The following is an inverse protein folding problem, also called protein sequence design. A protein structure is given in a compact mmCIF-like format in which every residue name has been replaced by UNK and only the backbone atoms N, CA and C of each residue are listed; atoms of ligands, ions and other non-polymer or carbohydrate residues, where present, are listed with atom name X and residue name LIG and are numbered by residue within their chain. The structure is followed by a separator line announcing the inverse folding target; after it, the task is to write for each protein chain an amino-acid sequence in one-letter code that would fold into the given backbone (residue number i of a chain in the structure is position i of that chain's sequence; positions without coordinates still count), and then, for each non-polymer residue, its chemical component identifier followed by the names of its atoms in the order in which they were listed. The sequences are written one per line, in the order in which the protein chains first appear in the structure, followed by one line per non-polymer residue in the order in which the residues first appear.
data_IF_595511896771
#
_entry.id   IF_595511896771
#
_cell.length_a   1.000
_cell.length_b   1.000
_cell.length_c   1.000
_cell.angle_alpha   90.00
_cell.angle_beta   90.00
_cell.angle_gamma   90.00
#
_symmetry.space_group_name_H-M   'P 1'
#
loop_
_entity.id
_entity.type
_entity.pdbx_description
1 polymer ?
#
# COMPACT_ATOMS: atom_id res chain seq x y z
N UNK A 1 -28.25 -7.68 2.09
CA UNK A 1 -27.03 -7.76 2.11
C UNK A 1 -25.99 -6.76 1.42
N UNK A 2 -26.06 -6.73 -0.24
CA UNK A 2 -26.11 -5.83 -0.88
C UNK A 2 -26.05 -4.37 -0.88
N UNK A 3 -27.07 -3.98 -0.56
CA UNK A 3 -27.87 -2.39 0.15
C UNK A 3 -26.57 -1.97 1.03
N UNK A 4 -26.45 -3.38 2.15
CA UNK A 4 -25.97 -2.69 3.40
C UNK A 4 -24.30 -2.89 3.62
N UNK A 5 -23.85 -2.67 2.28
CA UNK A 5 -22.70 -2.64 1.67
C UNK A 5 -22.58 -1.47 0.36
N UNK A 6 -22.91 -0.70 -0.03
CA UNK A 6 -23.04 -0.27 -0.76
C UNK A 6 -21.68 0.85 -0.75
N UNK A 7 -21.91 2.16 0.22
CA UNK A 7 -21.28 2.37 0.81
C UNK A 7 -19.67 1.83 0.58
N UNK A 8 -19.66 0.80 1.31
CA UNK A 8 -18.18 0.38 1.21
C UNK A 8 -17.64 0.08 0.00
N UNK A 9 -18.58 -0.91 -0.97
CA UNK A 9 -17.95 -0.55 -2.45
C UNK A 9 -17.88 0.66 -3.24
N UNK A 10 -18.51 1.52 -3.09
CA UNK A 10 -18.46 2.70 -3.43
C UNK A 10 -16.82 3.36 -3.12
N UNK A 11 -16.82 3.33 -1.55
CA UNK A 11 -15.98 3.63 -0.84
C UNK A 11 -14.29 2.91 -1.31
N UNK A 12 -14.40 1.49 -1.83
CA UNK A 12 -13.46 1.12 -2.78
C UNK A 12 -13.27 1.17 -3.87
N UNK A 13 -14.28 1.71 -4.61
CA UNK A 13 -13.99 2.05 -6.03
C UNK A 13 -13.34 2.97 -6.02
N UNK A 14 -13.90 4.60 -4.77
CA UNK A 14 -12.99 6.05 -4.94
C UNK A 14 -11.54 5.20 -4.58
N UNK A 15 -11.00 4.37 -3.40
CA UNK A 15 -9.98 3.99 -3.24
C UNK A 15 -9.24 4.02 -4.49
N UNK A 16 -9.77 2.72 -5.31
CA UNK A 16 -8.99 2.44 -6.44
C UNK A 16 -8.87 3.79 -7.89
N UNK A 17 -10.04 4.91 -7.32
CA UNK A 17 -9.82 5.93 -8.68
C UNK A 17 -8.52 7.08 -7.88
N UNK A 18 -8.17 7.26 -6.53
CA UNK A 18 -7.44 7.61 -5.70
C UNK A 18 -5.78 7.20 -6.34
N UNK A 19 -6.11 6.02 -6.22
CA UNK A 19 -4.35 4.83 -6.45
C UNK A 19 -3.93 5.46 -7.60
N UNK A 20 -5.11 5.30 -8.86
CA UNK A 20 -4.39 5.25 -10.74
C UNK A 20 -4.43 6.84 -10.45
N UNK A 21 -4.97 7.89 -10.10
CA UNK A 21 -4.41 9.08 -9.92
C UNK A 21 -3.32 9.30 -9.32
N UNK A 22 -2.58 8.36 -8.67
CA UNK A 22 -1.62 8.89 -7.72
C UNK A 22 -0.13 8.06 -8.77
N UNK A 23 -0.62 7.20 -9.18
CA UNK A 23 0.27 6.11 -10.24
C UNK A 23 -0.05 7.06 -11.44
N UNK A 24 -0.15 7.98 -11.92
CA UNK A 24 -0.89 8.24 -13.09
C UNK A 24 -1.12 7.66 -14.29
N UNK A 25 -2.30 7.35 -14.30
CA UNK A 25 -2.73 6.17 -14.82
C UNK A 25 -4.24 5.95 -15.52
N UNK A 26 -4.75 5.85 -16.43
CA UNK A 26 -5.80 5.70 -16.10
C UNK A 26 -6.65 4.19 -15.93
N UNK A 27 -8.00 3.91 -15.74
CA UNK A 27 -8.38 2.69 -15.45
C UNK A 27 -8.14 1.56 -16.76
N UNK A 28 -7.98 2.50 -18.08
CA UNK A 28 -7.80 0.92 -19.23
C UNK A 28 -6.73 0.58 -19.39
N UNK A 29 -5.22 1.67 -18.39
CA UNK A 29 -4.17 0.99 -18.95
C UNK A 29 -3.63 0.21 -18.02
N UNK A 30 -4.78 -0.20 -17.05
CA UNK A 30 -4.75 -1.62 -16.12
C UNK A 30 -4.66 -3.28 -17.28
N UNK A 31 -3.76 -3.62 -16.80
CA UNK A 31 -3.78 -4.84 -18.14
C UNK A 31 -5.06 -6.16 -17.75
N UNK A 32 -4.66 -6.42 -16.24
CA UNK A 32 -5.43 -7.23 -15.29
C UNK A 32 -5.73 -7.20 -13.79
N UNK A 33 -6.71 -7.30 -13.67
CA UNK A 33 -7.51 -6.55 -12.53
C UNK A 33 -7.94 -8.13 -11.97
N UNK A 34 -6.79 -8.31 -10.49
CA UNK A 34 -7.42 -9.93 -9.54
C UNK A 34 -7.82 -9.22 -8.25
N UNK A 35 -9.19 -9.49 -7.84
CA UNK A 35 -10.04 -9.81 -6.82
C UNK A 35 -9.12 -10.92 -5.93
N UNK A 36 -8.39 -10.34 -4.79
CA UNK A 36 -8.50 -11.23 -3.56
C UNK A 36 -9.07 -10.93 -2.03
N UNK A 37 -9.38 -12.31 -1.20
CA UNK A 37 -10.16 -12.01 -0.24
C UNK A 37 -11.62 -12.60 -0.55
N UNK A 38 -12.05 -13.12 0.74
CA UNK A 38 -13.37 -13.92 0.31
C UNK A 38 -15.06 -12.76 0.24
N UNK A 39 -14.50 -11.53 0.69
CA UNK A 39 -15.83 -10.72 0.28
C UNK A 39 -16.03 -9.86 -1.58
N UNK A 40 -14.34 -10.83 -1.95
CA UNK A 40 -14.31 -9.90 -3.65
C UNK A 40 -15.36 -11.50 -4.28
N UNK A 41 -15.94 -12.50 -3.77
CA UNK A 41 -16.47 -13.15 -4.19
C UNK A 41 -18.36 -12.66 -4.56
N UNK A 42 -19.08 -11.54 -3.48
CA UNK A 42 -20.02 -10.52 -3.46
C UNK A 42 -19.75 -10.43 -5.14
N UNK A 43 -21.14 -10.50 -5.78
CA UNK A 43 -21.55 -10.32 -7.50
C UNK A 43 -21.16 -8.99 -7.68
N UNK A 44 -21.77 -8.02 -6.26
CA UNK A 44 -22.11 -6.86 -6.61
C UNK A 44 -20.34 -6.09 -6.56
N UNK A 45 -20.06 -6.40 -5.72
CA UNK A 45 -18.34 -6.20 -5.82
C UNK A 45 -17.65 -6.66 -7.17
N UNK A 46 -17.95 -7.70 -7.69
CA UNK A 46 -17.35 -8.35 -9.19
C UNK A 46 -17.88 -7.05 -10.12
N UNK A 47 -19.17 -6.87 -10.21
CA UNK A 47 -19.55 -6.28 -11.28
C UNK A 47 -19.34 -4.52 -11.15
N UNK A 48 -19.21 -4.01 -9.97
CA UNK A 48 -18.99 -2.50 -9.56
C UNK A 48 -17.24 -2.55 -10.29
N UNK A 49 -16.45 -3.53 -9.66
CA UNK A 49 -14.97 -3.09 -10.15
C UNK A 49 -15.10 -3.39 -12.16
N UNK A 50 -15.83 -4.43 -12.39
CA UNK A 50 -15.81 -4.98 -13.56
C UNK A 50 -16.43 -3.62 -14.89
N UNK A 51 -17.09 -2.83 -14.18
CA UNK A 51 -17.70 -1.33 -14.52
C UNK A 51 -16.81 -0.38 -14.32
N UNK A 52 -15.85 -0.04 -13.33
CA UNK A 52 -14.71 0.90 -12.83
C UNK A 52 -13.62 0.35 -14.10
N UNK A 53 -13.06 -0.60 -14.12
CA UNK A 53 -11.56 -1.13 -14.76
C UNK A 53 -12.51 -1.45 -16.63
N UNK A 54 -13.70 -1.36 -16.81
CA UNK A 54 -14.05 -1.86 -18.07
C UNK A 54 -13.53 -3.14 -18.49
N UNK A 55 -13.55 -3.97 -17.37
CA UNK A 55 -12.82 -5.33 -17.86
C UNK A 55 -13.31 -6.08 -16.43
N UNK A 56 -13.40 -7.20 -16.70
CA UNK A 56 -13.67 -8.30 -16.27
C UNK A 56 -12.47 -9.08 -14.89
N UNK A 57 -12.71 -8.93 -13.95
CA UNK A 57 -11.52 -9.36 -13.22
C UNK A 57 -11.12 -11.06 -13.38
N UNK A 58 -10.19 -11.22 -13.81
CA UNK A 58 -9.27 -12.58 -13.52
C UNK A 58 -9.95 -13.34 -12.84
N UNK A 59 -10.01 -14.61 -13.26
CA UNK A 59 -10.40 -16.05 -12.72
C UNK A 59 -9.50 -16.98 -12.82
N UNK A 60 -7.68 -16.60 -13.11
CA UNK A 60 -6.71 -17.48 -12.86
C UNK A 60 -5.77 -17.49 -11.39
N UNK A 61 -6.76 -16.46 -10.77
CA UNK A 61 -5.89 -17.04 -9.16
C UNK A 61 -7.43 -17.00 -8.31
N UNK A 62 -7.52 -18.01 -7.33
CA UNK A 62 -8.25 -18.34 -6.54
C UNK A 62 -8.50 -17.03 -5.49
N UNK A 63 -9.46 -16.30 -4.81
CA UNK A 63 -9.03 -14.95 -4.47
C UNK A 63 -8.87 -15.53 -2.69
N UNK A 64 -8.86 -16.74 -2.47
CA UNK A 64 -8.43 -17.01 -0.58
C UNK A 64 -7.14 -17.74 -1.09
N UNK A 65 -6.84 -18.58 -1.43
CA UNK A 65 -5.55 -18.72 -1.70
C UNK A 65 -4.05 -17.56 -2.32
N UNK A 66 -4.45 -16.92 -3.07
CA UNK A 66 -3.70 -16.17 -3.71
C UNK A 66 -2.84 -15.32 -2.80
N UNK A 67 -2.92 -15.53 -1.47
CA UNK A 67 -1.96 -14.95 -0.46
C UNK A 67 -1.10 -15.38 -0.32
N UNK A 68 -1.41 -16.86 0.26
CA UNK A 68 -0.62 -18.05 0.51
C UNK A 68 0.26 -18.47 -0.39
N UNK A 69 -0.15 -18.47 -2.00
CA UNK A 69 0.63 -18.77 -3.19
C UNK A 69 1.78 -17.37 -3.04
N UNK A 70 1.61 -16.34 -3.02
CA UNK A 70 2.33 -15.11 -3.39
C UNK A 70 3.29 -14.94 -2.05
N UNK A 71 3.03 -15.65 -0.93
CA UNK A 71 3.70 -15.72 0.44
C UNK A 71 4.82 -16.59 0.53
N UNK A 72 4.37 -18.09 -0.50
CA UNK A 72 5.06 -19.08 -1.17
C UNK A 72 6.22 -19.09 -1.88
N UNK A 73 5.54 -18.17 -2.89
CA UNK A 73 6.39 -17.39 -3.95
C UNK A 73 7.98 -16.77 -3.40
N UNK A 74 6.98 -15.78 -2.08
CA UNK A 74 8.22 -14.70 -1.96
C UNK A 74 9.31 -15.71 -1.42
N UNK A 75 8.52 -16.33 -0.58
CA UNK A 75 9.37 -17.37 0.47
C UNK A 75 10.58 -17.85 -0.11
N UNK A 76 10.36 -18.60 -1.39
CA UNK A 76 10.79 -19.23 -2.20
C UNK A 76 11.97 -18.44 -2.93
N UNK A 77 11.53 -17.23 -3.27
CA UNK A 77 12.63 -15.97 -3.58
C UNK A 77 13.92 -15.45 -2.87
N UNK A 78 13.44 -15.68 -1.29
CA UNK A 78 14.56 -15.37 -0.32
C UNK A 78 15.46 -16.33 -0.44
N UNK A 79 15.33 -17.85 -0.68
CA UNK A 79 15.80 -19.14 -0.30
C UNK A 79 16.99 -19.22 -1.42
N UNK A 80 16.46 -19.00 -2.37
CA UNK A 80 16.85 -19.41 -3.83
C UNK A 80 17.40 -18.35 -4.69
N UNK A 81 18.96 -18.23 -4.62
CA UNK A 81 19.32 -17.16 -5.48
C UNK A 81 19.44 -16.95 -6.95
N UNK A 82 18.79 -18.52 -7.36
CA UNK A 82 18.62 -17.73 -8.85
C UNK A 82 17.72 -17.21 -9.47
N UNK A 83 17.02 -16.93 -8.86
CA UNK A 83 15.16 -16.19 -8.58
C UNK A 83 15.52 -14.74 -9.01
N UNK A 84 15.64 -14.51 -10.29
CA UNK A 84 15.68 -13.03 -10.43
C UNK A 84 14.45 -12.12 -9.86
N UNK A 85 13.67 -12.52 -8.96
CA UNK A 85 12.36 -11.65 -8.69
C UNK A 85 12.99 -10.58 -7.38
N UNK A 86 12.73 -9.30 -8.60
CA UNK A 86 12.81 -8.35 -7.10
C UNK A 86 12.21 -7.70 -6.71
N UNK A 87 11.21 -7.86 -5.91
CA UNK A 87 10.85 -7.23 -4.73
C UNK A 87 10.75 -5.45 -4.90
N UNK A 88 10.53 -5.06 -5.05
CA UNK A 88 10.56 -3.39 -4.76
C UNK A 88 9.67 -2.49 -3.74
N UNK A 89 9.57 -2.89 -2.57
CA UNK A 89 8.47 -2.53 -1.68
C UNK A 89 8.99 -0.67 -1.36
N UNK A 90 8.16 0.09 -1.04
CA UNK A 90 7.64 1.04 -0.40
C UNK A 90 7.39 1.43 0.83
N UNK A 91 7.54 2.91 1.18
CA UNK A 91 7.07 3.21 2.05
C UNK A 91 5.97 4.20 2.18
N UNK A 92 4.65 3.43 2.67
CA UNK A 92 3.39 3.74 2.21
C UNK A 92 2.72 5.03 3.11
N UNK A 93 3.58 5.43 3.85
CA UNK A 93 3.26 6.92 4.00
C UNK A 93 4.93 7.76 4.31
N UNK A 94 4.52 9.38 4.60
CA UNK A 94 6.21 9.53 5.26
C UNK A 94 6.13 9.90 6.62
N UNK A 95 7.74 8.97 6.85
CA UNK A 95 8.02 9.26 8.01
C UNK A 95 8.87 10.30 8.85
N UNK A 96 8.51 10.28 10.14
CA UNK A 96 9.69 11.85 10.33
C UNK A 96 9.31 11.51 11.89
N UNK A 97 10.03 12.98 12.52
CA UNK A 97 9.80 13.28 13.95
C UNK A 97 9.22 14.05 13.98
N UNK A 98 8.49 14.41 15.14
CA UNK A 98 8.06 15.62 15.98
C UNK A 98 8.63 16.20 16.98
N UNK A 99 9.08 17.63 16.18
CA UNK A 99 9.59 18.42 17.16
C UNK A 99 9.30 19.25 17.88
N UNK A 100 9.63 20.06 18.77
CA UNK A 100 9.50 21.22 19.62
C UNK A 100 7.86 21.85 19.04
N UNK A 101 7.48 21.86 19.99
CA UNK A 101 6.16 22.90 19.14
C UNK A 101 5.37 21.96 18.21
N UNK A 102 5.38 20.68 18.25
CA UNK A 102 4.06 20.04 17.60
C UNK A 102 4.38 20.10 15.84
N UNK A 103 5.45 20.11 15.36
CA UNK A 103 5.89 20.29 13.95
C UNK A 103 6.55 19.01 13.47
N UNK A 104 5.63 18.66 12.45
CA UNK A 104 6.46 17.26 12.04
C UNK A 104 7.10 17.60 11.00
N UNK A 105 8.65 16.63 11.02
CA UNK A 105 9.59 17.06 10.22
C UNK A 105 9.51 15.34 9.70
N UNK A 106 9.89 15.88 8.11
CA UNK A 106 9.88 14.58 7.51
C UNK A 106 11.18 13.85 7.12
N UNK A 107 11.26 13.05 7.42
CA UNK A 107 12.77 12.17 7.45
C UNK A 107 12.47 11.25 5.89
N UNK A 108 11.82 10.70 5.49
CA UNK A 108 11.75 9.42 4.68
C UNK A 108 10.34 9.57 3.90
N UNK A 109 10.29 10.23 2.14
CA UNK A 109 9.41 10.52 2.24
C UNK A 109 8.35 9.08 1.95
N UNK A 110 6.91 9.57 1.42
CA UNK A 110 5.82 8.52 0.82
C UNK A 110 6.98 8.25 -0.08
N UNK A 111 6.23 7.31 -0.21
CA UNK A 111 6.91 6.15 -1.89
C UNK A 111 8.20 6.33 -1.96
N UNK A 112 9.18 6.34 -0.84
CA UNK A 112 10.58 5.57 -0.71
C UNK A 112 10.68 4.24 -1.08
N UNK A 113 11.83 3.96 -1.73
CA UNK A 113 11.61 2.36 -2.27
C UNK A 113 12.68 1.90 -0.70
N UNK A 114 12.40 1.16 0.26
CA UNK A 114 12.95 0.02 1.13
C UNK A 114 14.03 -1.22 0.50
N UNK A 115 14.93 -1.39 1.23
CA UNK A 115 15.54 -0.85 2.57
C UNK A 115 16.39 0.61 2.45
N UNK A 116 15.48 1.52 3.08
CA UNK A 116 16.26 2.81 3.06
C UNK A 116 16.84 3.20 4.54
N UNK A 117 17.82 4.30 4.42
CA UNK A 117 17.80 4.91 5.85
C UNK A 117 18.38 6.35 6.10
N UNK A 118 17.67 7.19 6.50
CA UNK A 118 17.90 8.85 6.80
C UNK A 118 18.22 9.76 8.16
N UNK A 119 19.09 10.45 7.96
CA UNK A 119 19.58 10.65 9.29
C UNK A 119 19.81 12.08 9.19
N UNK A 120 19.61 12.68 10.56
CA UNK A 120 19.46 14.15 10.29
C UNK A 120 19.81 15.06 11.74
N UNK A 121 20.49 15.69 11.59
CA UNK A 121 20.71 16.11 13.29
C UNK A 121 20.21 17.30 13.55
N UNK A 122 19.83 17.43 14.93
CA UNK A 122 18.64 18.28 15.68
C UNK A 122 19.89 18.45 16.61
N UNK A 123 19.43 19.90 17.40
CA UNK A 123 19.61 20.62 18.40
C UNK A 123 18.65 20.14 19.65
N UNK A 124 19.39 20.68 20.52
CA UNK A 124 18.34 20.63 21.97
C UNK A 124 17.91 21.78 22.04
N UNK A 125 16.63 22.25 22.88
CA UNK A 125 16.27 23.37 22.84
C UNK A 125 16.73 24.09 23.73
N UNK A 126 17.23 23.65 24.69
CA UNK A 126 17.97 24.55 26.08
C UNK A 126 19.18 24.30 26.61
N UNK A 127 19.70 25.05 26.79
CA UNK A 127 21.40 24.82 27.62
C UNK A 127 21.47 23.56 28.31
N UNK A 128 22.19 22.22 28.14
CA UNK A 128 22.30 21.39 29.44
C UNK A 128 21.48 20.37 29.55
N UNK A 129 20.43 20.63 28.32
CA UNK A 129 19.41 19.71 27.92
C UNK A 129 19.94 17.84 28.10
N UNK A 130 19.60 17.30 28.52
CA UNK A 130 19.72 15.50 29.43
C UNK A 130 18.99 15.01 28.73
N UNK A 131 17.88 14.77 28.25
CA UNK A 131 16.85 14.18 27.57
C UNK A 131 16.45 14.46 26.38
N UNK A 132 16.11 13.77 25.65
CA UNK A 132 15.26 14.46 24.44
C UNK A 132 13.88 13.25 24.56
N UNK A 133 12.76 13.82 24.62
CA UNK A 133 11.77 12.75 23.58
C UNK A 133 11.77 12.67 21.93
N UNK A 134 12.44 11.76 21.74
CA UNK A 134 11.82 11.07 20.24
C UNK A 134 10.18 10.51 19.93
N UNK A 135 9.61 11.37 19.06
CA UNK A 135 8.39 10.72 18.70
C UNK A 135 8.04 10.31 17.22
N UNK A 136 8.35 9.29 17.07
CA UNK A 136 8.21 9.03 15.13
C UNK A 136 6.67 8.61 14.99
N UNK A 137 6.51 9.55 13.41
CA UNK A 137 5.04 9.28 13.29
C UNK A 137 5.54 9.14 11.82
#
# INVERSE_FOLDING_TARGET
LEELAEDLIDRTIEICRQTLEEAQLAAGDVEEVILVGGMTRMPRIQAAVAQFFSREPSKNVHPDECVAIGAGIQGAALVDDEEEMILLDVTPHALGIVTQGGFFEELIPQNTTVPTSEAKVFTTSRDNQTAVKIMVM
#
